data_IF_217731355793
#
_entry.id   IF_217731355793
#
_cell.length_a   1.000
_cell.length_b   1.000
_cell.length_c   1.000
_cell.angle_alpha   90.00
_cell.angle_beta   90.00
_cell.angle_gamma   90.00
#
_symmetry.space_group_name_H-M   'P 1'
#
loop_
_entity.id
_entity.type
_entity.pdbx_description
1 polymer ?
#
# COMPACT_ATOMS: atom_id res chain seq x y z
N UNK A 1 0.97 -11.23 28.73
CA UNK A 1 0.46 -9.77 28.54
C UNK A 1 0.06 -9.84 27.43
N UNK A 2 -1.05 -8.93 27.49
CA UNK A 2 -1.55 -8.62 26.07
C UNK A 2 -2.37 -7.05 26.08
N UNK A 3 -1.24 -6.31 25.39
CA UNK A 3 -1.28 -5.12 25.40
C UNK A 3 -1.79 -4.43 24.16
N UNK A 4 -2.92 -4.12 23.80
CA UNK A 4 -3.86 -4.00 23.07
C UNK A 4 -3.40 -1.93 22.27
N UNK A 5 -2.34 -2.21 21.84
CA UNK A 5 -2.07 -0.71 21.67
C UNK A 5 -1.18 -0.54 19.98
N UNK A 6 -0.56 -1.86 19.83
CA UNK A 6 0.12 -2.01 18.43
C UNK A 6 -1.12 -1.63 17.43
N UNK A 7 -1.80 -0.91 16.45
CA UNK A 7 -2.25 -0.58 15.09
C UNK A 7 -1.35 -1.15 14.71
N UNK A 8 -1.63 -2.67 14.29
CA UNK A 8 -0.36 -3.82 13.38
C UNK A 8 -1.32 -3.09 11.82
N UNK A 9 -0.48 -3.82 10.79
CA UNK A 9 -1.00 -3.24 9.55
C UNK A 9 -2.39 -4.11 9.19
N UNK A 10 -2.17 -5.50 9.63
CA UNK A 10 -3.37 -6.02 10.31
C UNK A 10 -4.87 -5.51 10.32
N UNK A 11 -5.10 -4.59 11.22
CA UNK A 11 -6.21 -3.67 11.45
C UNK A 11 -5.85 -2.17 10.72
N UNK A 12 -5.02 -1.96 10.24
CA UNK A 12 -5.47 -1.03 9.42
C UNK A 12 -5.87 -1.66 7.89
N UNK A 13 -5.81 -2.63 7.37
CA UNK A 13 -6.00 -3.56 6.87
C UNK A 13 -7.48 -3.80 7.10
N UNK A 14 -7.89 -4.07 7.96
CA UNK A 14 -9.38 -4.34 8.19
C UNK A 14 -10.42 -2.93 8.17
N UNK A 15 -10.00 -2.22 8.86
CA UNK A 15 -10.54 -0.72 8.88
C UNK A 15 -10.54 0.36 7.57
N UNK A 16 -9.79 -0.59 6.86
CA UNK A 16 -10.22 0.03 5.43
C UNK A 16 -10.88 -0.67 4.66
N UNK A 17 -10.89 -2.11 4.71
CA UNK A 17 -12.24 -2.97 4.50
C UNK A 17 -13.31 -2.61 4.56
N UNK A 18 -13.21 -2.54 5.93
CA UNK A 18 -14.42 -2.18 6.27
C UNK A 18 -15.17 -0.41 5.67
N UNK A 19 -13.90 0.33 5.90
CA UNK A 19 -15.15 1.76 4.87
C UNK A 19 -15.08 1.71 3.55
N UNK A 20 -14.49 0.90 2.56
CA UNK A 20 -14.31 0.30 1.42
C UNK A 20 -16.45 -0.09 1.15
N UNK A 21 -16.28 -1.55 2.26
CA UNK A 21 -17.61 -1.86 2.46
C UNK A 21 -18.54 -0.93 2.43
N UNK A 22 -18.63 -0.05 3.43
CA UNK A 22 -19.80 0.69 3.56
C UNK A 22 -19.76 1.84 1.93
N UNK A 23 -19.07 2.27 1.46
CA UNK A 23 -19.03 2.48 0.19
C UNK A 23 -19.54 1.86 -0.97
N UNK A 24 -19.14 0.57 -1.29
CA UNK A 24 -19.80 -0.38 -1.89
C UNK A 24 -21.21 -0.58 -2.11
N UNK A 25 -21.64 -0.40 -0.49
CA UNK A 25 -23.12 -0.20 -0.21
C UNK A 25 -24.05 1.31 -0.28
N UNK A 26 -23.13 1.90 -0.12
CA UNK A 26 -23.84 3.37 -0.19
C UNK A 26 -23.44 3.84 -1.55
N UNK A 27 -23.00 3.50 -2.27
CA UNK A 27 -22.65 4.37 -3.53
C UNK A 27 -21.31 3.43 -4.61
N UNK A 28 -22.27 2.44 -4.52
CA UNK A 28 -22.10 1.05 -5.55
C UNK A 28 -21.85 1.79 -7.21
N UNK A 29 -22.19 2.57 -7.54
CA UNK A 29 -21.59 3.26 -9.02
C UNK A 29 -20.92 4.20 -8.75
N UNK A 30 -20.43 4.72 -8.29
CA UNK A 30 -19.54 5.59 -7.76
C UNK A 30 -18.19 5.04 -7.71
N UNK A 31 -18.33 3.63 -6.87
CA UNK A 31 -17.09 2.54 -6.33
C UNK A 31 -16.64 1.76 -7.75
N UNK A 32 -17.51 1.65 -8.31
CA UNK A 32 -17.66 0.57 -9.85
C UNK A 32 -16.72 1.60 -10.58
N UNK A 33 -17.13 2.91 -10.86
CA UNK A 33 -16.02 3.39 -11.89
C UNK A 33 -15.12 4.03 -11.24
N UNK A 34 -14.47 4.23 -9.74
CA UNK A 34 -13.38 4.20 -9.21
C UNK A 34 -12.55 3.07 -9.69
N UNK A 35 -13.15 1.63 -9.12
CA UNK A 35 -12.32 0.81 -9.46
C UNK A 35 -12.06 0.36 -11.41
N UNK A 36 -12.59 0.89 -12.19
CA UNK A 36 -12.33 0.74 -13.54
C UNK A 36 -11.58 1.49 -13.55
N UNK A 37 -11.35 2.86 -13.18
CA UNK A 37 -10.10 3.95 -13.38
C UNK A 37 -8.75 3.35 -12.80
N UNK A 38 -8.65 3.05 -11.46
CA UNK A 38 -8.19 2.41 -10.77
C UNK A 38 -7.18 1.02 -11.56
N UNK A 39 -8.05 0.13 -12.03
CA UNK A 39 -7.56 -1.04 -12.73
C UNK A 39 -6.92 -0.39 -14.05
N UNK A 40 -7.34 0.91 -14.86
CA UNK A 40 -6.58 1.04 -15.98
C UNK A 40 -5.12 2.20 -15.77
N UNK A 41 -5.16 2.91 -14.57
CA UNK A 41 -4.42 3.39 -14.21
C UNK A 41 -2.66 2.84 -13.33
N UNK A 42 -3.32 1.55 -12.98
CA UNK A 42 -2.02 0.70 -12.70
C UNK A 42 -1.72 -0.62 -13.13
N UNK A 43 -2.60 -0.93 -14.21
CA UNK A 43 -2.70 -2.00 -14.97
C UNK A 43 -1.29 -1.62 -15.76
N UNK A 44 -1.05 -3.13 -16.65
CA UNK A 44 -0.30 -2.93 -17.90
C UNK A 44 -0.29 -2.09 -18.55
N UNK A 45 0.88 -1.29 -19.58
CA UNK A 45 0.40 -0.56 -20.82
C UNK A 45 2.57 -0.11 -21.26
N UNK A 46 2.37 0.60 -21.56
CA UNK A 46 4.09 1.43 -21.60
C UNK A 46 4.78 1.41 -20.18
N UNK A 47 4.48 1.69 -19.17
CA UNK A 47 4.99 0.81 -18.10
C UNK A 47 4.12 -0.51 -17.54
N UNK A 48 4.79 -1.33 -17.00
CA UNK A 48 4.33 -2.69 -16.36
C UNK A 48 3.76 -2.78 -15.29
N UNK A 49 2.87 -3.06 -14.58
CA UNK A 49 2.41 -3.01 -13.71
C UNK A 49 3.14 -2.98 -12.28
N UNK A 50 3.90 -3.97 -12.53
CA UNK A 50 5.49 -3.58 -11.40
C UNK A 50 5.88 -2.58 -11.06
N UNK A 51 6.25 -1.87 -12.05
CA UNK A 51 7.00 -0.48 -11.71
C UNK A 51 5.72 0.43 -11.49
N UNK A 52 4.72 0.24 -12.21
CA UNK A 52 3.36 1.65 -11.11
C UNK A 52 3.27 1.12 -10.12
N UNK A 53 2.92 -0.10 -9.76
CA UNK A 53 2.97 0.02 -8.47
C UNK A 53 4.27 0.05 -6.94
N UNK A 54 5.77 -0.07 -8.02
CA UNK A 54 6.54 0.61 -7.28
C UNK A 54 6.45 2.48 -7.33
N UNK A 55 5.98 3.07 -7.93
CA UNK A 55 5.52 4.45 -7.91
C UNK A 55 4.46 4.41 -7.02
N UNK A 56 3.62 4.38 -7.80
CA UNK A 56 2.12 4.52 -6.26
C UNK A 56 2.73 4.04 -5.01
N UNK A 57 3.40 2.86 -4.26
CA UNK A 57 4.33 2.77 -3.12
C UNK A 57 4.91 3.93 -2.84
N UNK A 58 6.10 4.73 -3.42
CA UNK A 58 6.96 5.60 -3.25
C UNK A 58 5.59 6.87 -3.13
N UNK A 59 4.64 6.73 -4.02
CA UNK A 59 3.94 8.27 -3.45
C UNK A 59 2.59 8.07 -2.12
N UNK A 60 2.36 6.91 -2.02
CA UNK A 60 1.77 6.57 -0.47
C UNK A 60 2.58 6.77 0.51
N UNK A 61 3.96 6.43 0.15
CA UNK A 61 5.13 7.04 1.53
C UNK A 61 5.07 8.35 1.81
N UNK A 62 5.08 9.11 0.51
CA UNK A 62 5.68 10.72 0.88
C UNK A 62 4.18 11.64 1.33
N UNK A 63 3.00 10.91 0.51
CA UNK A 63 1.20 11.32 1.13
C UNK A 63 1.06 10.86 2.45
N UNK A 64 2.03 9.68 3.59
CA UNK A 64 1.78 9.60 4.60
C UNK A 64 1.33 8.84 5.19
N UNK A 65 0.10 8.04 4.55
CA UNK A 65 -1.00 7.45 4.15
C UNK A 65 -0.97 5.84 4.12
N UNK A 66 -1.41 5.50 5.81
CA UNK A 66 -0.78 3.90 6.49
C UNK A 66 -1.42 2.89 5.56
N UNK A 67 -3.14 3.25 5.08
CA UNK A 67 -4.15 2.64 4.40
C UNK A 67 -3.25 2.36 2.67
N UNK A 68 -2.75 3.26 2.21
CA UNK A 68 -1.92 3.45 0.75
C UNK A 68 -0.86 2.43 0.76
N UNK A 69 0.08 2.55 1.95
CA UNK A 69 1.06 2.12 1.92
C UNK A 69 1.10 0.50 2.31
N UNK A 70 0.13 -0.06 2.91
CA UNK A 70 -0.49 -1.54 3.30
C UNK A 70 -0.69 -2.00 2.11
N UNK A 71 -1.52 -1.34 0.93
CA UNK A 71 -2.37 -2.15 -0.21
C UNK A 71 -0.92 -1.68 -0.94
N UNK A 72 -0.47 -0.69 -1.06
CA UNK A 72 0.72 -0.80 -2.25
C UNK A 72 2.29 -2.11 -2.08
N UNK A 73 2.14 -1.98 -0.65
CA UNK A 73 3.34 -3.45 -0.34
C UNK A 73 2.60 -4.86 -0.57
N UNK A 74 1.37 -5.30 -0.59
CA UNK A 74 0.60 -6.29 -0.96
C UNK A 74 0.99 -6.50 -2.10
N UNK A 75 0.05 -5.55 -3.06
CA UNK A 75 0.34 -5.31 -4.49
C UNK A 75 1.17 -5.56 -5.22
N UNK A 76 2.60 -4.53 -4.82
CA UNK A 76 3.89 -4.83 -5.28
C UNK A 76 4.70 -6.50 -4.83
N UNK A 77 4.33 -7.10 -3.78
CA UNK A 77 4.84 -8.44 -3.39
C UNK A 77 4.04 -9.56 -4.14
N UNK A 78 2.83 -9.54 -4.37
CA UNK A 78 1.97 -10.13 -5.59
C UNK A 78 2.09 -10.21 -7.18
N UNK A 79 2.83 -8.84 -7.34
CA UNK A 79 3.79 -8.66 -8.58
C UNK A 79 4.88 -9.02 -9.29
N UNK A 80 5.40 -9.37 -8.04
CA UNK A 80 6.90 -10.24 -7.66
C UNK A 80 8.03 -9.45 -8.18
N UNK A 81 7.63 -8.16 -7.14
CA UNK A 81 9.16 -6.92 -6.58
C UNK A 81 9.18 -8.03 -5.20
N UNK A 82 10.64 -7.86 -5.09
CA UNK A 82 11.34 -7.88 -4.08
C UNK A 82 11.40 -7.06 -3.12
N UNK A 83 11.87 -7.70 -2.18
CA UNK A 83 12.19 -6.79 -0.60
C UNK A 83 13.53 -5.20 -0.93
N UNK A 84 14.07 -5.89 -2.01
CA UNK A 84 15.34 -5.05 -1.67
C UNK A 84 14.78 -3.65 -3.08
N UNK A 85 13.83 -4.40 -4.03
CA UNK A 85 13.14 -3.49 -4.73
C UNK A 85 12.26 -2.09 -3.81
N UNK A 86 11.50 -2.68 -2.77
CA UNK A 86 10.83 -2.06 -1.98
C UNK A 86 11.50 -1.20 -0.98
N UNK A 87 13.05 -1.77 -0.85
CA UNK A 87 13.94 -0.87 -0.32
C UNK A 87 14.19 0.38 -0.97
N UNK A 88 14.69 -0.09 -2.19
CA UNK A 88 15.02 1.54 -3.48
C UNK A 88 14.02 2.11 -3.13
N UNK A 89 12.78 1.67 -3.30
CA UNK A 89 11.64 2.66 -2.99
C UNK A 89 11.61 3.99 -1.91
N UNK A 90 11.65 3.10 -0.93
CA UNK A 90 11.87 3.69 0.48
C UNK A 90 12.74 4.86 0.26
N UNK A 91 14.47 4.38 -0.03
CA UNK A 91 15.28 5.50 -0.28
C UNK A 91 14.89 6.97 -1.04
N UNK A 92 14.30 6.38 -2.07
CA UNK A 92 13.44 7.59 -2.73
C UNK A 92 12.99 8.78 -2.29
N UNK A 93 11.29 7.74 -1.55
CA UNK A 93 10.51 8.39 -1.16
C UNK A 93 11.14 9.03 0.32
N UNK A 94 12.60 8.77 0.53
CA UNK A 94 12.95 9.39 2.02
C UNK A 94 13.54 10.21 1.55
N UNK A 95 14.25 10.92 0.61
CA UNK A 95 14.81 11.63 -0.90
C UNK A 95 13.79 13.03 -0.63
N UNK A 96 12.64 12.59 -1.18
CA UNK A 96 11.72 13.41 -1.71
C UNK A 96 11.11 13.78 -0.55
N UNK A 97 10.54 13.47 0.32
CA UNK A 97 9.42 13.54 1.67
C UNK A 97 10.59 13.95 3.08
N UNK A 98 11.77 14.19 3.05
CA UNK A 98 12.53 14.36 4.02
C UNK A 98 12.27 13.19 5.09
N UNK A 99 12.25 13.92 6.65
CA UNK A 99 11.90 13.20 8.15
C UNK A 99 10.87 12.71 8.18
N UNK A 100 9.69 13.56 7.39
CA UNK A 100 8.29 12.58 7.93
C UNK A 100 7.94 11.60 6.89
N UNK A 101 8.64 11.44 5.53
CA UNK A 101 8.57 10.05 5.02
C UNK A 101 9.45 8.69 5.54
N UNK A 102 10.62 9.60 6.07
CA UNK A 102 11.15 8.37 6.75
C UNK A 102 11.07 7.65 8.17
N UNK A 103 9.98 8.67 8.97
CA UNK A 103 9.06 8.05 9.94
C UNK A 103 7.63 6.76 9.33
N UNK A 104 7.65 7.27 8.44
CA UNK A 104 6.30 6.09 8.21
C UNK A 104 6.88 4.41 6.95
N UNK A 105 8.45 5.07 6.96
CA UNK A 105 8.76 3.22 6.63
C UNK A 105 8.75 2.10 7.70
N UNK A 106 8.36 2.91 9.03
CA UNK A 106 7.54 1.64 10.18
C UNK A 106 6.40 1.01 9.78
N UNK A 107 5.31 1.93 8.85
CA UNK A 107 4.16 0.87 8.40
C UNK A 107 4.81 0.21 7.10
N UNK A 108 5.86 0.51 6.20
CA UNK A 108 6.47 -0.12 5.31
C UNK A 108 6.44 -1.72 5.91
N UNK A 109 6.87 -1.82 6.82
CA UNK A 109 8.46 -2.54 7.37
C UNK A 109 6.77 -3.56 8.12
N UNK A 110 5.96 -2.96 8.79
CA UNK A 110 4.93 -4.08 9.40
C UNK A 110 4.15 -4.28 8.20
N UNK A 111 3.52 -3.94 7.10
CA UNK A 111 3.70 -4.42 5.65
C UNK A 111 4.10 -5.57 4.82
N UNK A 112 5.79 -5.34 4.90
CA UNK A 112 6.20 -6.57 4.55
C UNK A 112 6.05 -7.71 5.91
N UNK A 113 5.91 -7.51 7.37
CA UNK A 113 6.05 -8.25 8.13
C UNK A 113 4.98 -9.31 7.57
N UNK A 114 3.86 -8.51 7.08
CA UNK A 114 2.52 -9.19 7.64
C UNK A 114 2.14 -10.11 5.78
N UNK A 115 2.75 -9.50 5.23
CA UNK A 115 2.40 -10.57 3.61
C UNK A 115 3.40 -11.23 2.88
N UNK A 116 4.48 -10.96 3.16
CA UNK A 116 5.85 -11.85 3.40
C UNK A 116 5.76 -13.29 3.97
N UNK A 117 5.16 -13.01 5.24
CA UNK A 117 4.66 -14.61 5.67
C UNK A 117 3.43 -15.45 5.07
N UNK A 118 2.92 -14.48 4.29
CA UNK A 118 1.61 -15.34 3.49
C UNK A 118 2.30 -16.05 2.30
N UNK A 119 3.31 -15.46 2.08
CA UNK A 119 4.70 -16.17 1.06
C UNK A 119 5.05 -17.47 0.99
N UNK A 120 5.13 -17.69 2.09
CA UNK A 120 6.19 -18.94 2.63
C UNK A 120 5.31 -20.41 2.60
#
# INVERSE_FOLDING_TARGET
MNDSVHNGMDVSMRDFKMGMGMMNREAASTMKAFAAFMGEALGDGVLDAKTKELIALGMAITARCVYCIGIHVEKSLRAGVSHAEIVEVCKVAIVMGGGPAMTYIAEVKKALDLFEQDRA
#
